data_IF_112094787406
#
_entry.id   IF_112094787406
#
_cell.length_a   1.000
_cell.length_b   1.000
_cell.length_c   1.000
_cell.angle_alpha   90.00
_cell.angle_beta   90.00
_cell.angle_gamma   90.00
#
_symmetry.space_group_name_H-M   'P 1'
#
loop_
_entity.id
_entity.type
_entity.pdbx_description
1 polymer ?
#
# COMPACT_ATOMS: atom_id res chain seq x y z
N UNK A 1 38.34 17.53 -22.08
CA UNK A 1 38.27 16.23 -22.46
C UNK A 1 36.73 15.50 -21.82
N UNK A 2 36.05 16.20 -22.63
CA UNK A 2 34.38 16.11 -22.44
C UNK A 2 34.33 14.73 -22.46
N UNK A 3 33.34 13.76 -21.44
CA UNK A 3 33.26 12.80 -21.32
C UNK A 3 31.47 12.73 -22.09
N UNK A 4 31.06 12.96 -23.28
CA UNK A 4 30.32 13.23 -24.13
C UNK A 4 29.94 11.53 -23.88
N UNK A 5 29.62 11.05 -23.22
CA UNK A 5 29.01 9.42 -22.93
C UNK A 5 27.45 9.72 -22.62
N UNK A 6 26.62 9.97 -23.33
CA UNK A 6 24.95 9.89 -23.11
C UNK A 6 24.38 8.61 -23.77
N UNK A 7 24.78 7.91 -22.43
CA UNK A 7 24.32 6.67 -22.63
C UNK A 7 22.73 7.15 -22.72
N UNK A 8 21.98 6.91 -23.54
CA UNK A 8 20.26 7.14 -23.60
C UNK A 8 19.46 6.27 -22.10
N UNK A 9 18.72 6.91 -21.57
CA UNK A 9 18.23 6.97 -20.31
C UNK A 9 17.73 5.83 -20.27
N UNK A 10 17.28 5.07 -21.09
CA UNK A 10 16.87 3.32 -21.21
C UNK A 10 17.47 2.73 -21.23
N UNK A 11 18.69 2.52 -21.98
CA UNK A 11 20.02 1.90 -21.83
C UNK A 11 20.50 1.72 -20.86
N UNK A 12 20.56 2.98 -20.52
CA UNK A 12 21.52 3.23 -18.56
C UNK A 12 20.06 2.40 -17.50
N UNK A 13 19.13 2.53 -17.98
CA UNK A 13 18.20 1.80 -17.45
C UNK A 13 17.58 0.22 -17.10
N UNK A 14 18.18 -0.14 -18.48
CA UNK A 14 18.01 -1.76 -18.73
C UNK A 14 19.32 -2.43 -18.16
N UNK A 15 20.51 -1.54 -18.30
CA UNK A 15 21.81 -2.37 -17.89
C UNK A 15 21.67 -2.30 -16.25
N UNK A 16 21.05 -1.23 -15.42
CA UNK A 16 20.93 -1.23 -14.23
C UNK A 16 19.75 -2.29 -13.93
N UNK A 17 18.76 -2.28 -14.20
CA UNK A 17 17.71 -3.12 -13.77
C UNK A 17 18.38 -4.98 -14.04
N UNK A 18 19.24 -5.14 -15.82
CA UNK A 18 19.46 -6.26 -15.56
C UNK A 18 20.47 -6.49 -14.32
N UNK A 19 21.55 -6.09 -14.15
CA UNK A 19 22.67 -6.04 -13.09
C UNK A 19 21.89 -6.11 -11.44
N UNK A 20 20.86 -5.29 -11.37
CA UNK A 20 20.27 -5.20 -9.95
C UNK A 20 19.70 -6.44 -9.50
N UNK A 21 19.46 -7.19 -10.53
CA UNK A 21 18.26 -8.73 -10.53
C UNK A 21 18.25 -9.20 -9.59
N UNK A 22 19.13 -10.03 -9.38
CA UNK A 22 19.43 -11.07 -8.03
C UNK A 22 19.05 -10.14 -6.44
N UNK A 23 20.09 -8.89 -6.51
CA UNK A 23 19.94 -8.05 -5.70
C UNK A 23 18.67 -7.55 -5.03
N UNK A 24 17.56 -7.20 -6.62
CA UNK A 24 16.42 -7.20 -6.34
C UNK A 24 15.28 -7.75 -5.71
N UNK A 25 15.50 -9.40 -6.43
CA UNK A 25 14.83 -10.37 -5.88
C UNK A 25 15.50 -10.48 -4.55
N UNK A 26 16.49 -10.52 -3.81
CA UNK A 26 16.65 -10.62 -2.57
C UNK A 26 16.35 -10.02 -1.76
N UNK A 27 16.21 -8.51 -2.10
CA UNK A 27 16.55 -7.52 -1.09
C UNK A 27 15.04 -6.79 -0.97
N UNK A 28 14.16 -6.87 -2.04
CA UNK A 28 13.18 -5.87 -2.65
C UNK A 28 11.91 -6.63 -2.68
N UNK A 29 12.09 -7.81 -3.70
CA UNK A 29 10.81 -8.40 -3.69
C UNK A 29 10.11 -9.06 -2.72
N UNK A 30 10.51 -9.80 -1.81
CA UNK A 30 10.06 -10.31 -0.62
C UNK A 30 9.06 -8.84 0.52
N UNK A 31 9.15 -7.68 0.73
CA UNK A 31 8.10 -6.47 0.60
C UNK A 31 7.51 -5.98 -0.42
N UNK A 32 7.81 -6.28 -1.67
CA UNK A 32 6.58 -5.45 -2.47
C UNK A 32 5.94 -6.30 -3.04
N UNK A 33 5.62 -7.52 -2.45
CA UNK A 33 3.68 -8.78 -3.01
C UNK A 33 3.02 -8.01 -2.48
N UNK A 34 2.52 -7.33 -1.37
CA UNK A 34 1.27 -6.18 -1.18
C UNK A 34 1.19 -5.45 -2.21
N UNK A 35 1.79 -4.39 -2.35
CA UNK A 35 1.74 -3.32 -3.25
C UNK A 35 1.31 -3.91 -4.77
N UNK A 36 1.67 -5.39 -5.02
CA UNK A 36 1.57 -5.84 -6.43
C UNK A 36 -0.31 -6.30 -6.44
N UNK A 37 -0.82 -6.25 -5.12
CA UNK A 37 -1.97 -6.99 -5.06
C UNK A 37 -2.85 -5.57 -4.64
N UNK A 38 -2.77 -4.93 -4.23
CA UNK A 38 -3.87 -3.37 -3.58
C UNK A 38 -3.57 -1.97 -4.18
N UNK A 39 -2.24 -2.17 -5.22
CA UNK A 39 -1.91 -0.91 -5.68
C UNK A 39 -1.40 0.15 -4.84
N UNK A 40 -1.55 1.64 -5.15
CA UNK A 40 -0.53 2.55 -4.44
C UNK A 40 -2.05 2.96 -3.49
N UNK A 41 -1.05 2.49 -2.07
CA UNK A 41 -1.99 3.57 -0.45
C UNK A 41 -0.96 4.66 -0.33
N UNK A 42 -1.01 5.53 -1.24
CA UNK A 42 0.00 6.88 -0.85
C UNK A 42 1.03 6.51 0.26
N UNK A 43 0.52 7.41 1.67
CA UNK A 43 1.05 7.32 2.72
C UNK A 43 1.81 6.32 3.33
N UNK A 44 0.46 4.82 3.28
CA UNK A 44 0.55 3.75 3.53
C UNK A 44 1.43 2.74 3.01
N UNK A 45 1.65 2.74 1.48
CA UNK A 45 2.20 2.69 0.83
C UNK A 45 4.08 1.97 1.41
N UNK A 46 4.62 2.27 2.07
CA UNK A 46 6.12 1.99 2.46
C UNK A 46 5.44 1.19 3.85
N UNK A 47 4.51 1.23 4.51
CA UNK A 47 4.40 0.63 5.62
C UNK A 47 3.56 -0.52 5.35
N UNK A 48 2.93 -0.45 4.27
CA UNK A 48 2.33 -1.79 3.73
C UNK A 48 3.70 -2.86 3.12
N UNK A 49 4.76 -2.11 2.97
CA UNK A 49 5.71 -3.28 2.06
C UNK A 49 6.44 -3.69 3.38
N UNK A 50 6.94 -3.13 4.21
CA UNK A 50 7.33 -3.45 5.99
C UNK A 50 6.12 -4.46 6.85
N UNK A 51 4.96 -3.90 6.45
CA UNK A 51 3.93 -5.28 6.80
C UNK A 51 4.43 -6.64 6.26
N UNK A 52 4.34 -6.62 4.23
CA UNK A 52 4.37 -7.46 3.76
C UNK A 52 5.52 -8.16 4.12
N UNK A 53 6.76 -7.48 4.25
CA UNK A 53 8.16 -8.34 4.52
C UNK A 53 8.30 -9.06 6.18
N UNK A 54 7.68 -8.41 7.46
CA UNK A 54 7.54 -8.72 8.39
C UNK A 54 7.03 -10.19 8.27
N UNK A 55 5.70 -10.22 7.45
CA UNK A 55 4.63 -11.11 7.48
C UNK A 55 5.36 -12.43 6.45
N UNK A 56 6.19 -12.38 5.73
CA UNK A 56 7.25 -13.03 4.52
C UNK A 56 8.16 -13.46 5.41
N UNK A 57 9.02 -12.85 5.88
CA UNK A 57 10.01 -13.46 6.80
C UNK A 57 9.92 -13.49 8.50
N UNK A 58 9.26 -12.75 9.03
CA UNK A 58 8.55 -13.00 10.55
C UNK A 58 10.33 -13.11 10.72
N UNK A 59 10.71 -13.94 11.77
CA UNK A 59 12.08 -14.01 12.77
C UNK A 59 13.33 -14.17 12.07
N UNK A 60 13.54 -14.63 10.60
CA UNK A 60 15.00 -14.41 9.46
C UNK A 60 15.16 -13.24 9.95
N UNK A 61 14.51 -12.04 10.09
CA UNK A 61 14.61 -10.81 10.20
C UNK A 61 15.25 -10.20 11.43
N UNK A 62 15.56 -11.15 12.17
CA UNK A 62 15.97 -10.78 13.97
C UNK A 62 17.72 -9.94 13.74
N UNK A 63 17.91 -8.94 14.12
CA UNK A 63 19.41 -8.55 13.55
C UNK A 63 19.87 -7.71 12.47
N UNK A 64 18.33 -7.99 11.62
CA UNK A 64 18.84 -7.38 9.93
C UNK A 64 18.51 -5.45 10.44
N UNK A 65 18.93 -5.17 9.25
CA UNK A 65 18.29 -3.75 9.26
C UNK A 65 17.54 -3.64 7.61
N UNK A 66 16.06 -3.00 8.02
CA UNK A 66 15.50 -2.59 6.71
C UNK A 66 15.72 -1.44 6.49
N UNK A 67 15.89 -0.94 5.18
CA UNK A 67 16.52 0.20 4.61
C UNK A 67 14.72 0.59 3.99
N UNK A 68 14.09 2.21 5.04
CA UNK A 68 13.30 2.83 4.35
C UNK A 68 13.58 3.71 3.62
N UNK A 69 12.63 3.65 2.20
CA UNK A 69 12.90 5.00 1.12
C UNK A 69 11.44 5.56 1.32
N UNK A 70 11.00 7.01 2.14
CA UNK A 70 9.88 8.05 1.88
C UNK A 70 9.73 9.04 1.13
N UNK A 71 8.92 8.44 0.30
CA UNK A 71 8.87 9.95 -0.71
C UNK A 71 6.80 10.21 -1.03
N UNK A 72 7.30 11.71 -0.87
CA UNK A 72 6.30 12.70 -1.13
C UNK A 72 5.96 13.61 -2.28
N UNK A 73 5.66 13.63 -3.26
CA UNK A 73 5.62 14.63 -4.70
C UNK A 73 5.53 16.25 -4.03
N UNK A 74 5.83 17.06 -4.34
CA UNK A 74 6.65 18.50 -4.16
C UNK A 74 7.63 19.05 -3.88
N UNK A 75 8.37 18.68 -3.06
CA UNK A 75 8.99 17.34 -2.55
C UNK A 75 9.72 17.11 -1.16
N UNK A 76 9.01 16.22 -0.40
CA UNK A 76 9.46 15.74 0.39
C UNK A 76 10.26 14.08 0.75
N UNK A 77 11.20 13.82 1.12
CA UNK A 77 11.69 12.28 0.98
C UNK A 77 12.68 12.24 2.28
N UNK A 78 12.46 10.90 3.20
CA UNK A 78 13.28 10.59 3.74
C UNK A 78 14.12 9.39 3.91
N UNK A 79 15.14 9.19 4.26
CA UNK A 79 15.96 7.47 4.28
C UNK A 79 16.26 7.18 5.56
N UNK A 80 15.50 6.14 6.14
CA UNK A 80 16.12 5.60 7.44
C UNK A 80 16.12 4.20 7.25
N UNK A 81 16.61 3.84 8.60
CA UNK A 81 16.88 2.29 9.01
C UNK A 81 16.01 1.72 10.37
N UNK A 82 15.29 0.20 9.87
CA UNK A 82 14.15 -0.28 11.13
C UNK A 82 15.40 -1.53 11.31
N UNK A 83 15.75 -1.33 12.34
CA UNK A 83 16.36 -2.67 13.31
C UNK A 83 15.52 -3.73 13.55
N UNK A 84 15.15 -4.98 13.31
CA UNK A 84 14.82 -5.78 13.85
C UNK A 84 15.99 -6.61 14.99
N UNK A 85 15.03 -6.29 16.56
CA UNK A 85 15.85 -6.23 17.38
C UNK A 85 15.89 -7.49 18.26
N UNK A 86 14.23 -7.79 18.05
CA UNK A 86 13.78 -9.35 19.07
C UNK A 86 13.22 -9.76 17.94
N UNK A 87 13.04 -11.28 18.67
CA UNK A 87 11.79 -11.96 17.11
C UNK A 87 10.13 -11.42 17.52
N UNK A 88 9.92 -11.54 16.47
CA UNK A 88 8.46 -10.80 15.88
C UNK A 88 7.55 -11.84 15.26
N UNK A 89 7.72 -13.21 16.34
CA UNK A 89 6.90 -14.44 15.68
C UNK A 89 5.28 -14.08 15.79
N UNK A 90 5.40 -13.52 17.12
CA UNK A 90 3.54 -12.92 17.81
C UNK A 90 3.09 -12.05 16.51
N UNK A 91 3.60 -10.74 15.88
CA UNK A 91 3.32 -9.81 15.18
C UNK A 91 3.40 -10.49 13.90
N UNK A 92 4.10 -11.38 13.24
CA UNK A 92 4.04 -12.02 11.94
C UNK A 92 2.94 -12.46 11.74
N UNK A 93 2.70 -13.55 12.63
CA UNK A 93 1.50 -14.44 12.80
C UNK A 93 -0.01 -13.91 12.42
N UNK A 94 -0.24 -11.87 13.71
CA UNK A 94 -1.48 -11.73 13.41
C UNK A 94 -1.56 -11.10 12.22
N UNK A 95 -0.47 -10.71 11.39
CA UNK A 95 -0.87 -10.06 10.55
C UNK A 95 -2.29 -10.15 9.59
N UNK A 96 -1.78 -11.58 9.32
CA UNK A 96 -3.00 -12.32 8.18
C UNK A 96 -2.90 -11.64 7.19
N UNK A 97 -1.91 -10.66 6.51
CA UNK A 97 -2.51 -10.06 5.46
C UNK A 97 -2.91 -10.89 4.16
N UNK A 98 -2.31 -12.53 3.79
CA UNK A 98 -2.41 -12.84 2.76
C UNK A 98 -4.26 -13.30 2.81
N UNK A 99 -4.52 -13.97 3.81
CA UNK A 99 -5.68 -14.41 4.11
C UNK A 99 -7.24 -13.43 3.74
N UNK A 100 -6.88 -12.50 3.97
CA UNK A 100 -7.57 -10.96 4.31
C UNK A 100 -7.88 -10.38 2.85
N UNK A 101 -6.32 -10.28 2.13
CA UNK A 101 -7.01 -10.34 0.68
C UNK A 101 -6.88 -11.48 -0.44
N UNK A 102 -7.28 -12.54 0.30
CA UNK A 102 -7.72 -13.51 -0.86
C UNK A 102 -8.87 -13.98 0.00
N UNK A 103 -10.31 -13.45 0.82
CA UNK A 103 -10.89 -13.05 1.18
C UNK A 103 -11.80 -11.61 0.80
N UNK A 104 -10.91 -11.03 -0.06
CA UNK A 104 -11.40 -10.20 -1.14
C UNK A 104 -12.66 -10.40 -1.85
N UNK A 105 -13.51 -9.89 -2.30
CA UNK A 105 -14.58 -10.14 -3.22
C UNK A 105 -13.84 -9.00 -4.70
N UNK A 106 -13.70 -10.09 -5.95
CA UNK A 106 -13.66 -9.30 -7.43
C UNK A 106 -14.64 -9.04 -7.92
N UNK A 107 -14.54 -8.21 -8.32
CA UNK A 107 -15.79 -6.86 -8.76
C UNK A 107 -15.22 -6.94 -10.56
N UNK A 108 -16.30 -6.55 -11.14
CA UNK A 108 -15.87 -6.62 -12.68
C UNK A 108 -15.51 -4.61 -13.01
N UNK A 109 -14.73 -4.66 -14.09
CA UNK A 109 -14.54 -3.54 -14.44
C UNK A 109 -15.32 -2.62 -14.44
N UNK A 110 -17.16 -3.18 -15.08
CA UNK A 110 -18.01 -2.07 -15.20
C UNK A 110 -18.07 -1.55 -14.03
N UNK A 111 -18.51 -2.30 -12.88
CA UNK A 111 -18.98 -1.89 -11.53
C UNK A 111 -17.78 -1.24 -10.77
N UNK A 112 -16.88 -1.82 -11.52
CA UNK A 112 -15.63 -0.71 -10.55
C UNK A 112 -15.40 1.04 -10.96
N UNK A 113 -16.30 1.24 -12.46
CA UNK A 113 -16.26 2.18 -13.00
C UNK A 113 -17.42 2.92 -12.77
N UNK A 114 -18.44 2.59 -12.23
CA UNK A 114 -19.44 2.82 -11.75
C UNK A 114 -19.13 3.59 -10.49
N UNK A 115 -18.50 2.65 -9.66
CA UNK A 115 -18.65 2.97 -7.82
C UNK A 115 -17.63 4.35 -8.31
N UNK A 116 -16.34 4.40 -9.25
CA UNK A 116 -15.68 5.77 -9.08
C UNK A 116 -16.61 6.66 -9.84
N UNK A 117 -17.60 7.08 -10.69
CA UNK A 117 -18.16 8.00 -11.26
C UNK A 117 -18.90 8.40 -9.90
N UNK A 118 -19.52 7.53 -9.25
CA UNK A 118 -20.33 7.60 -7.92
C UNK A 118 -19.43 8.06 -6.55
N UNK A 119 -18.41 8.00 -6.55
CA UNK A 119 -17.82 8.61 -5.93
C UNK A 119 -16.96 10.09 -6.38
N UNK A 120 -16.92 10.40 -7.32
CA UNK A 120 -16.70 11.65 -7.91
C UNK A 120 -17.89 12.32 -7.87
N UNK A 121 -19.01 12.25 -8.48
CA UNK A 121 -20.72 12.84 -8.19
C UNK A 121 -20.58 13.32 -6.85
N UNK A 122 -20.60 12.16 -5.77
CA UNK A 122 -20.38 13.02 -4.54
C UNK A 122 -19.29 13.42 -3.49
N UNK A 123 -18.05 13.79 -4.13
CA UNK A 123 -17.10 14.42 -3.87
C UNK A 123 -17.72 15.77 -3.74
N UNK A 124 -17.18 16.37 -1.90
CA UNK A 124 -17.40 17.57 -1.10
C UNK A 124 -18.91 18.11 -1.84
N UNK A 125 -19.60 17.07 -1.56
CA UNK A 125 -21.20 17.15 -1.20
C UNK A 125 -21.79 17.36 0.16
N UNK A 126 -23.22 17.70 0.50
CA UNK A 126 -23.56 17.92 1.88
C UNK A 126 -24.77 17.31 1.85
N UNK A 127 -25.56 16.95 3.00
CA UNK A 127 -27.09 16.25 2.99
C UNK A 127 -26.58 15.12 2.14
N UNK A 128 -25.72 13.76 2.42
CA UNK A 128 -25.93 12.91 2.29
C UNK A 128 -25.97 11.98 2.97
N UNK A 129 -26.72 10.62 2.17
CA UNK A 129 -26.47 9.51 3.63
C UNK A 129 -26.09 8.50 2.15
N UNK A 130 -25.12 7.94 2.08
CA UNK A 130 -24.41 6.94 1.37
C UNK A 130 -25.47 5.88 1.72
N UNK A 131 -25.78 5.29 0.97
CA UNK A 131 -26.25 3.60 0.06
C UNK A 131 -25.19 3.12 0.53
N UNK A 132 -24.88 2.62 1.77
CA UNK A 132 -24.21 1.34 1.74
C UNK A 132 -24.58 -0.06 1.81
N UNK A 133 -24.32 -1.20 1.10
CA UNK A 133 -24.27 -2.22 1.47
C UNK A 133 -23.30 -2.94 2.60
N UNK A 134 -23.43 -2.20 3.64
CA UNK A 134 -22.96 -2.60 5.10
C UNK A 134 -22.76 -4.02 5.34
N UNK A 135 -23.57 -4.83 4.80
CA UNK A 135 -23.54 -6.45 4.75
C UNK A 135 -22.08 -6.32 3.66
N UNK A 136 -21.76 -6.21 3.07
CA UNK A 136 -20.47 -6.75 2.48
C UNK A 136 -19.00 -6.28 2.86
N UNK A 137 -19.38 -5.43 3.68
CA UNK A 137 -17.91 -5.24 4.88
C UNK A 137 -17.46 -6.17 5.72
N UNK A 138 -16.06 -6.06 5.99
CA UNK A 138 -15.75 -6.80 7.37
C UNK A 138 -16.42 -6.26 8.75
N UNK A 139 -16.42 -7.41 9.54
CA UNK A 139 -17.34 -6.61 11.10
C UNK A 139 -16.21 -5.68 11.54
N UNK A 140 -16.86 -4.94 12.44
CA UNK A 140 -15.97 -3.84 12.92
C UNK A 140 -15.42 -2.51 12.23
N UNK A 141 -15.76 -2.98 10.52
CA UNK A 141 -15.22 -1.35 9.94
C UNK A 141 -15.99 -0.22 10.28
N UNK A 142 -15.69 0.62 10.56
CA UNK A 142 -15.72 2.18 10.87
C UNK A 142 -16.70 2.30 9.14
N UNK A 143 -17.55 2.55 9.46
CA UNK A 143 -18.09 3.35 8.00
C UNK A 143 -19.03 4.73 8.22
N UNK A 144 -18.81 5.60 6.55
CA UNK A 144 -19.80 7.12 6.69
C UNK A 144 -20.75 6.61 6.77
N UNK A 145 -21.77 7.28 7.83
CA UNK A 145 -23.35 6.81 8.09
C UNK A 145 -24.00 8.13 7.47
N UNK A 146 -23.84 9.14 7.38
CA UNK A 146 -24.31 10.18 6.87
C UNK A 146 -23.00 12.06 7.11
N UNK A 147 -23.74 12.84 6.24
CA UNK A 147 -23.09 13.78 6.10
C UNK A 147 -24.33 14.55 6.09
N UNK A 148 -24.37 15.71 7.19
CA UNK A 148 -24.89 16.57 7.31
C UNK A 148 -24.96 18.52 6.95
N UNK A 149 -25.69 19.01 6.45
CA UNK A 149 -26.18 20.28 5.68
C UNK A 149 -25.10 21.04 6.24
N UNK A 150 -24.55 21.06 7.01
CA UNK A 150 -22.98 21.75 7.25
C UNK A 150 -21.71 21.11 7.28
N UNK A 151 -21.64 19.58 6.64
CA UNK A 151 -20.78 19.07 6.28
C UNK A 151 -19.69 18.27 7.50
N UNK A 152 -21.10 18.13 9.34
CA UNK A 152 -20.19 16.89 10.05
C UNK A 152 -20.31 15.65 9.38
N UNK A 153 -19.86 14.47 9.80
CA UNK A 153 -20.23 12.90 9.36
C UNK A 153 -19.64 12.73 10.41
N UNK A 154 -20.90 11.53 10.36
CA UNK A 154 -21.15 10.72 11.36
C UNK A 154 -20.92 9.20 10.87
N UNK A 155 -20.66 8.29 11.63
CA UNK A 155 -20.14 7.24 11.46
C UNK A 155 -20.81 6.03 11.94
N UNK A 156 -20.68 4.96 11.79
CA UNK A 156 -20.79 3.50 12.07
C UNK A 156 -20.66 2.94 12.50
N UNK A 157 -20.30 1.69 12.51
CA UNK A 157 -19.36 0.18 12.42
C UNK A 157 -20.25 -1.10 12.54
N UNK A 158 -20.06 -2.01 11.94
CA UNK A 158 -20.96 -3.08 11.85
C UNK A 158 -20.27 -4.48 12.41
#
# INVERSE_FOLDING_TARGET
MTLSCFVPVKELEKAFVNESSDLYKKMVEPGDWLAKRIGNAYTASLWSSLAAILEEKGDELVGKRILMFSYGSGLASSMFIVRVASPIGKLSSSLFIKDRLDARRIVDPEHFTDVLERKEKKYCTFSVEPAQELAELWPQTTCLERIDDIGRRFYTST
#
